data_IF_804897704629
#
_entry.id   IF_804897704629
#
_cell.length_a   1.000
_cell.length_b   1.000
_cell.length_c   1.000
_cell.angle_alpha   90.00
_cell.angle_beta   90.00
_cell.angle_gamma   90.00
#
_symmetry.space_group_name_H-M   'P 1'
#
loop_
_entity.id
_entity.type
_entity.pdbx_description
1 polymer ?
#
# COMPACT_ATOMS: atom_id res chain seq x y z
N UNK A 1 -0.85 9.37 -28.16
CA UNK A 1 -2.59 10.13 -27.55
C UNK A 1 -3.11 8.89 -26.58
N UNK A 2 -2.60 7.16 -27.33
CA UNK A 2 -3.04 6.49 -26.32
C UNK A 2 -2.78 6.14 -25.34
N UNK A 3 -1.50 6.17 -24.99
CA UNK A 3 -1.17 5.93 -23.40
C UNK A 3 -1.30 7.42 -22.01
N UNK A 4 -1.56 8.23 -22.58
CA UNK A 4 -2.36 9.23 -21.81
C UNK A 4 -3.77 8.92 -21.64
N UNK A 5 -4.44 8.67 -22.68
CA UNK A 5 -6.09 8.14 -22.75
C UNK A 5 -6.04 7.34 -21.38
N UNK A 6 -5.14 6.63 -21.72
CA UNK A 6 -5.29 5.33 -20.84
C UNK A 6 -5.02 4.93 -19.44
N UNK A 7 -4.00 6.30 -19.24
CA UNK A 7 -3.15 6.68 -18.09
C UNK A 7 -4.53 7.12 -17.14
N UNK A 8 -5.19 7.81 -17.80
CA UNK A 8 -6.24 9.58 -17.54
C UNK A 8 -7.69 8.40 -16.95
N UNK A 9 -8.31 7.28 -17.91
CA UNK A 9 -9.21 6.20 -17.66
C UNK A 9 -9.00 5.22 -16.81
N UNK A 10 -7.78 5.27 -15.74
CA UNK A 10 -7.66 4.11 -14.88
C UNK A 10 -7.23 5.01 -14.11
N UNK A 11 -6.46 6.48 -13.89
CA UNK A 11 -6.37 7.24 -12.81
C UNK A 11 -7.27 7.90 -12.03
N UNK A 12 -8.26 8.00 -13.19
CA UNK A 12 -9.84 9.40 -12.76
C UNK A 12 -10.38 8.92 -11.97
N UNK A 13 -11.12 7.30 -11.98
CA UNK A 13 -11.40 6.97 -10.08
C UNK A 13 -10.91 6.40 -9.22
N UNK A 14 -9.58 6.75 -9.58
CA UNK A 14 -8.35 6.57 -8.28
C UNK A 14 -8.27 8.54 -7.95
N UNK A 15 -8.59 9.27 -8.69
CA UNK A 15 -8.46 10.66 -7.80
C UNK A 15 -9.60 10.85 -7.22
N UNK A 16 -10.58 10.27 -8.20
CA UNK A 16 -12.31 10.64 -7.28
C UNK A 16 -11.68 10.02 -6.04
N UNK A 17 -11.75 8.78 -5.71
CA UNK A 17 -11.07 7.90 -4.37
C UNK A 17 -10.22 9.00 -3.68
N UNK A 18 -10.62 10.17 -2.96
CA UNK A 18 -9.64 10.54 -2.04
C UNK A 18 -8.26 9.81 -1.42
N UNK A 19 -7.14 10.30 -0.99
CA UNK A 19 -6.28 9.75 -1.26
C UNK A 19 -5.97 8.75 0.17
N UNK A 20 -7.04 9.23 1.02
CA UNK A 20 -7.36 8.24 2.05
C UNK A 20 -7.61 6.99 1.71
N UNK A 21 -8.59 7.08 1.18
CA UNK A 21 -9.45 5.85 0.87
C UNK A 21 -8.41 5.09 -0.25
N UNK A 22 -7.83 5.69 -1.00
CA UNK A 22 -6.85 4.50 -1.97
C UNK A 22 -5.73 4.23 -1.38
N UNK A 23 -5.20 4.83 -0.55
CA UNK A 23 -3.81 4.28 0.72
C UNK A 23 -4.58 3.57 1.58
N UNK A 24 -5.78 3.37 2.12
CA UNK A 24 -6.48 2.41 3.11
C UNK A 24 -7.01 1.30 2.34
N UNK A 25 -7.55 1.24 1.22
CA UNK A 25 -7.69 0.18 0.52
C UNK A 25 -6.74 -0.60 0.32
N UNK A 26 -5.61 -0.05 -0.06
CA UNK A 26 -4.28 -0.65 -0.59
C UNK A 26 -3.48 -1.21 0.20
N UNK A 27 -3.39 -0.60 1.55
CA UNK A 27 -2.59 -1.38 2.63
C UNK A 27 -3.33 -2.26 3.55
N UNK A 28 -4.60 -2.04 3.87
CA UNK A 28 -5.45 -3.14 4.23
C UNK A 28 -5.34 -4.49 3.89
N UNK A 29 -5.32 -4.75 2.40
CA UNK A 29 -4.86 -6.07 1.58
C UNK A 29 -3.37 -6.49 2.37
N UNK A 30 -2.77 -5.37 2.62
CA UNK A 30 -1.34 -6.25 2.75
C UNK A 30 -0.87 -6.22 4.03
N UNK A 31 -1.71 -5.64 5.13
CA UNK A 31 -2.16 -5.44 6.60
C UNK A 31 -2.86 -7.33 6.77
N UNK A 32 -3.89 -7.75 5.91
CA UNK A 32 -4.35 -9.24 6.35
C UNK A 32 -3.23 -10.37 5.43
N UNK A 33 -2.97 -10.00 4.53
CA UNK A 33 -1.70 -10.80 4.30
C UNK A 33 -0.59 -11.15 5.45
N UNK A 34 -0.33 -9.74 5.73
CA UNK A 34 0.95 -10.05 7.23
C UNK A 34 0.52 -10.57 8.30
N UNK A 35 -0.82 -10.19 8.79
CA UNK A 35 -1.75 -11.22 9.49
C UNK A 35 -1.76 -12.73 9.42
N UNK A 36 -1.96 -12.92 7.88
CA UNK A 36 -2.24 -14.37 8.13
C UNK A 36 -1.12 -15.20 8.11
N UNK A 37 -0.25 -14.79 7.16
CA UNK A 37 1.35 -15.01 7.51
C UNK A 37 1.94 -15.68 9.16
N UNK A 38 1.90 -14.03 9.75
CA UNK A 38 2.20 -14.59 11.15
C UNK A 38 1.44 -15.50 11.88
N UNK A 39 0.45 -15.57 11.83
CA UNK A 39 -0.39 -17.12 12.29
C UNK A 39 0.29 -18.41 11.69
N UNK A 40 0.01 -18.36 10.36
CA UNK A 40 0.70 -19.55 10.37
C UNK A 40 2.03 -19.72 10.48
N UNK A 41 3.51 -18.63 10.22
CA UNK A 41 4.52 -19.14 11.16
C UNK A 41 4.13 -19.12 12.53
N UNK A 42 3.34 -18.60 13.33
CA UNK A 42 3.21 -19.43 14.73
C UNK A 42 2.83 -20.20 15.31
N UNK A 43 1.93 -21.22 14.43
CA UNK A 43 1.55 -22.28 14.16
C UNK A 43 2.70 -23.32 13.52
N UNK A 44 3.37 -23.07 12.92
CA UNK A 44 4.96 -23.89 12.79
C UNK A 44 5.99 -24.03 13.64
N UNK A 45 6.22 -23.08 14.20
CA UNK A 45 7.57 -22.87 14.54
C UNK A 45 7.43 -22.86 16.36
N UNK A 46 6.04 -23.68 16.97
CA UNK A 46 5.92 -24.06 18.59
C UNK A 46 7.44 -24.53 18.98
N UNK A 47 7.57 -24.19 19.99
CA UNK A 47 7.44 -23.50 20.52
C UNK A 47 8.01 -21.84 20.48
N UNK A 48 7.44 -20.60 20.42
CA UNK A 48 8.38 -19.82 20.30
C UNK A 48 8.79 -18.71 20.76
N UNK A 49 10.00 -18.25 21.15
CA UNK A 49 11.05 -17.59 22.03
C UNK A 49 9.64 -15.77 22.53
N UNK A 50 9.90 -15.42 23.11
CA UNK A 50 9.39 -14.32 23.48
C UNK A 50 10.12 -12.84 22.64
N UNK A 51 11.37 -13.38 22.39
CA UNK A 51 12.46 -12.40 21.61
C UNK A 51 11.71 -12.52 20.48
N UNK A 52 11.15 -13.82 19.73
CA UNK A 52 10.69 -13.75 18.23
C UNK A 52 9.91 -12.95 18.13
N UNK A 53 8.54 -13.35 19.14
CA UNK A 53 7.10 -12.19 18.76
C UNK A 53 8.10 -10.88 18.86
N UNK A 54 8.81 -10.34 19.36
CA UNK A 54 9.17 -8.94 19.67
C UNK A 54 9.22 -8.43 18.26
N UNK A 55 10.40 -9.43 17.60
CA UNK A 55 11.20 -8.98 16.44
C UNK A 55 9.63 -8.92 15.11
N UNK A 56 8.77 -10.06 15.56
CA UNK A 56 7.95 -10.31 14.12
C UNK A 56 7.39 -9.06 14.36
N UNK A 57 6.70 -8.66 15.52
CA UNK A 57 5.79 -7.16 15.99
C UNK A 57 6.66 -5.86 15.60
N UNK A 58 8.33 -6.03 15.69
CA UNK A 58 8.59 -4.90 14.96
C UNK A 58 8.93 -4.99 13.60
N UNK A 59 9.13 -5.81 13.05
CA UNK A 59 9.46 -5.90 11.63
C UNK A 59 7.96 -5.68 10.88
N UNK A 60 6.69 -6.24 11.20
CA UNK A 60 5.30 -6.14 10.53
C UNK A 60 4.66 -4.77 10.57
N UNK A 61 5.40 -4.12 12.21
CA UNK A 61 5.02 -2.46 12.16
C UNK A 61 5.93 -1.64 11.23
N UNK A 62 6.74 -1.93 11.00
CA UNK A 62 7.85 -1.23 10.15
C UNK A 62 7.63 -1.14 8.66
N UNK A 63 7.46 -2.62 8.18
CA UNK A 63 7.01 -3.29 6.77
C UNK A 63 5.64 -2.47 6.37
N UNK A 64 4.53 -2.31 7.41
CA UNK A 64 3.52 -1.66 7.26
C UNK A 64 3.95 -0.66 7.11
N UNK A 65 4.19 0.59 7.55
CA UNK A 65 4.72 2.09 7.33
C UNK A 65 5.15 1.95 6.74
N UNK A 66 6.47 1.39 5.81
CA UNK A 66 6.88 1.69 4.55
C UNK A 66 6.14 1.21 3.40
N UNK A 67 5.04 0.44 3.48
CA UNK A 67 3.59 0.00 2.72
C UNK A 67 2.82 1.76 2.49
N UNK A 68 2.48 1.77 3.71
CA UNK A 68 1.56 3.29 3.77
C UNK A 68 2.74 4.54 2.75
N UNK A 69 3.69 4.90 3.18
CA UNK A 69 4.85 5.48 3.00
C UNK A 69 4.75 5.80 1.30
N UNK A 70 5.07 4.45 0.62
CA UNK A 70 5.11 3.68 -0.59
C UNK A 70 4.20 4.13 -1.51
N UNK A 71 2.90 3.88 -0.88
CA UNK A 71 1.52 4.05 -1.39
C UNK A 71 0.90 5.83 -1.50
N UNK A 72 1.27 6.26 -0.63
CA UNK A 72 1.07 7.88 -0.60
C UNK A 72 2.06 8.41 -1.43
N UNK A 73 3.31 8.14 -2.00
CA UNK A 73 4.20 8.66 -2.52
C UNK A 73 3.99 8.43 -4.23
N UNK A 74 3.38 6.55 -4.66
CA UNK A 74 2.76 6.81 -5.82
C UNK A 74 1.40 7.28 -5.81
N UNK A 75 0.66 7.67 -4.65
CA UNK A 75 -0.58 8.75 -4.96
C UNK A 75 -0.25 9.85 -5.59
N UNK A 76 1.14 10.45 -4.79
CA UNK A 76 1.41 11.69 -5.29
C UNK A 76 2.10 11.94 -6.39
N UNK A 77 2.76 10.76 -6.75
CA UNK A 77 3.04 10.58 -8.34
C UNK A 77 2.31 10.35 -9.48
N UNK A 78 0.86 9.68 -9.38
CA UNK A 78 0.16 10.06 -10.26
C UNK A 78 -0.81 11.33 -10.26
N UNK A 79 -1.06 11.55 -9.07
CA UNK A 79 -1.79 12.95 -9.17
C UNK A 79 -1.53 13.75 -9.60
N UNK A 80 0.34 14.31 -9.65
CA UNK A 80 1.64 15.03 -10.05
C UNK A 80 1.46 14.52 -11.72
N UNK A 81 1.69 13.32 -12.45
CA UNK A 81 1.31 13.34 -13.53
C UNK A 81 -0.19 13.62 -14.23
N UNK A 82 -1.15 13.35 -13.46
CA UNK A 82 -2.37 13.44 -14.01
C UNK A 82 -2.96 15.23 -14.31
N UNK A 83 -2.25 15.89 -13.22
CA UNK A 83 -2.29 17.23 -13.62
C UNK A 83 -1.83 18.15 -14.53
N UNK A 84 -0.41 16.95 -14.77
CA UNK A 84 0.41 18.15 -16.05
C UNK A 84 -0.08 17.28 -17.41
N UNK A 85 -0.80 16.68 -17.43
CA UNK A 85 -1.68 16.03 -18.79
C UNK A 85 -3.10 16.76 -18.66
N UNK A 86 -3.78 16.90 -17.67
CA UNK A 86 -4.61 18.24 -17.93
C UNK A 86 -4.45 19.50 -18.35
N UNK A 87 -3.31 19.90 -17.90
CA UNK A 87 -2.91 21.63 -17.45
C UNK A 87 -1.98 21.51 -18.99
N UNK A 88 -1.32 20.65 -19.64
CA UNK A 88 -1.04 21.13 -21.08
C UNK A 88 -2.07 20.41 -22.08
N UNK A 89 -2.93 20.16 -21.88
CA UNK A 89 -4.01 19.72 -22.77
C UNK A 89 -4.99 21.43 -23.25
#
# INVERSE_FOLDING_TARGET
MDNDEKFISKWKPIHEKTMVKYVLQESLIILLILVFLNVVLYWIYQPVSKDAIYWVVVINTFSFLIIIVGRVLCWLKGEKRYRNIINNK
#
